data_IF_183506082982
#
_entry.id   IF_183506082982
#
_cell.length_a   1.000
_cell.length_b   1.000
_cell.length_c   1.000
_cell.angle_alpha   90.00
_cell.angle_beta   90.00
_cell.angle_gamma   90.00
#
_symmetry.space_group_name_H-M   'P 1'
#
loop_
_entity.id
_entity.type
_entity.pdbx_description
1 polymer ?
#
# COMPACT_ATOMS: atom_id res chain seq x y z
N UNK A 1 -28.85 -9.22 39.77
CA UNK A 1 -28.43 -10.02 41.06
C UNK A 1 -27.35 -10.84 40.59
N UNK A 2 -25.95 -10.88 40.91
CA UNK A 2 -24.91 -10.44 41.79
C UNK A 2 -23.71 -10.00 41.29
N UNK A 3 -23.26 -8.91 42.29
CA UNK A 3 -22.39 -8.16 42.50
C UNK A 3 -21.12 -9.44 43.25
N UNK A 4 -20.17 -9.34 43.14
CA UNK A 4 -19.40 -9.41 43.58
C UNK A 4 -17.81 -8.96 42.70
N UNK A 5 -17.28 -8.12 43.23
CA UNK A 5 -16.25 -7.68 44.35
C UNK A 5 -15.17 -8.06 44.65
N UNK A 6 -13.96 -7.24 44.69
CA UNK A 6 -12.79 -6.82 45.41
C UNK A 6 -11.36 -7.84 45.21
N UNK A 7 -10.95 -7.86 44.61
CA UNK A 7 -9.88 -7.11 45.36
C UNK A 7 -8.21 -6.65 44.60
N UNK A 8 -7.73 -5.55 44.80
CA UNK A 8 -6.76 -4.91 45.32
C UNK A 8 -5.99 -6.24 46.24
N UNK A 9 -4.39 -5.64 45.64
CA UNK A 9 -2.90 -5.49 46.38
C UNK A 9 -2.00 -5.81 45.18
N UNK A 10 -1.25 -4.79 45.02
CA UNK A 10 -0.06 -3.95 45.68
C UNK A 10 1.28 -3.73 45.10
N UNK A 11 1.91 -2.50 44.57
CA UNK A 11 2.86 -1.56 44.89
C UNK A 11 4.22 -3.00 45.13
N UNK A 12 4.95 -2.26 44.00
CA UNK A 12 6.06 -2.49 44.06
C UNK A 12 6.97 -1.20 42.66
N UNK A 13 7.37 -0.18 43.97
CA UNK A 13 8.57 0.50 43.00
C UNK A 13 10.03 0.06 42.99
N UNK A 14 10.12 0.25 42.12
CA UNK A 14 11.63 -0.09 41.82
C UNK A 14 12.39 1.37 40.64
N UNK A 15 12.83 2.25 41.45
CA UNK A 15 13.79 3.37 40.95
C UNK A 15 15.34 2.69 40.46
N UNK A 16 15.87 2.86 39.91
CA UNK A 16 17.43 2.64 39.29
C UNK A 16 17.68 3.54 38.29
N UNK A 17 18.37 4.81 39.07
CA UNK A 17 19.11 5.92 38.14
C UNK A 17 20.54 5.36 37.92
N UNK A 18 21.00 5.50 37.06
CA UNK A 18 22.56 5.32 36.90
C UNK A 18 22.41 6.03 35.77
N UNK A 19 23.03 7.23 36.01
CA UNK A 19 23.83 8.48 35.48
C UNK A 19 25.58 7.82 35.09
N UNK A 20 25.82 7.26 33.64
CA UNK A 20 27.21 7.96 33.65
C UNK A 20 27.15 8.55 32.59
N UNK A 21 28.09 9.66 32.61
CA UNK A 21 28.81 10.88 31.77
C UNK A 21 29.82 10.66 31.23
N UNK A 22 30.42 10.11 30.40
CA UNK A 22 31.92 10.36 29.61
C UNK A 22 31.75 11.36 28.77
N UNK A 23 32.35 12.17 28.91
CA UNK A 23 33.05 13.67 27.90
C UNK A 23 34.84 12.89 27.77
N UNK A 24 34.76 13.05 25.98
CA UNK A 24 36.06 12.86 25.67
C UNK A 24 35.70 13.52 24.28
N UNK A 25 36.61 15.20 24.55
CA UNK A 25 36.39 15.68 23.47
C UNK A 25 37.81 15.50 22.61
N UNK A 26 38.16 15.97 21.31
CA UNK A 26 38.52 15.24 20.10
C UNK A 26 39.99 15.30 19.81
N UNK A 27 40.27 14.20 18.98
CA UNK A 27 41.87 14.52 18.64
C UNK A 27 41.55 14.20 16.71
N UNK A 28 41.30 15.56 16.19
CA UNK A 28 41.68 15.40 14.70
C UNK A 28 43.10 14.87 14.78
N UNK A 29 43.08 14.17 13.75
CA UNK A 29 44.20 13.28 12.70
C UNK A 29 43.89 12.94 10.96
N UNK A 30 44.47 14.03 10.36
CA UNK A 30 44.55 13.44 9.13
C UNK A 30 44.15 12.59 7.86
N UNK A 31 43.48 13.34 7.04
CA UNK A 31 42.77 12.90 5.17
C UNK A 31 43.97 11.95 4.90
N UNK A 32 43.82 10.80 4.08
CA UNK A 32 44.01 10.39 2.72
C UNK A 32 43.39 10.73 2.07
N UNK A 33 43.64 11.01 1.02
CA UNK A 33 42.93 11.84 -0.26
C UNK A 33 42.50 10.19 -0.84
N UNK A 34 41.80 9.76 -1.99
CA UNK A 34 41.38 9.08 -2.84
C UNK A 34 40.25 7.70 -2.36
N UNK A 35 39.36 8.35 -2.55
CA UNK A 35 38.41 7.15 -2.99
C UNK A 35 37.76 7.29 -4.74
N UNK A 36 37.78 6.51 -5.19
CA UNK A 36 37.62 6.88 -7.05
C UNK A 36 35.93 7.26 -6.79
N UNK A 37 35.69 8.01 -7.39
CA UNK A 37 34.06 8.02 -7.42
C UNK A 37 33.18 6.90 -7.80
N UNK A 38 32.68 5.97 -7.51
CA UNK A 38 32.07 5.07 -8.39
C UNK A 38 31.45 5.81 -8.86
N UNK A 39 31.69 5.75 -10.19
CA UNK A 39 30.52 5.85 -11.14
C UNK A 39 29.08 5.62 -10.92
N UNK A 40 27.80 6.65 -10.64
CA UNK A 40 26.61 6.13 -10.13
C UNK A 40 26.36 5.33 -11.58
N UNK A 41 25.77 4.29 -11.83
CA UNK A 41 25.20 3.44 -12.90
C UNK A 41 24.04 4.10 -13.26
N UNK A 42 23.32 4.42 -13.98
CA UNK A 42 21.97 5.22 -14.62
C UNK A 42 21.13 4.22 -13.89
N UNK A 43 20.49 4.46 -12.14
CA UNK A 43 19.69 3.71 -12.38
C UNK A 43 18.18 3.43 -13.03
N UNK A 44 18.10 2.12 -13.51
CA UNK A 44 17.38 1.94 -14.31
C UNK A 44 15.79 2.43 -13.97
N UNK A 45 15.07 2.93 -14.09
CA UNK A 45 14.21 3.39 -13.70
C UNK A 45 12.96 2.21 -13.42
N UNK A 46 13.13 2.19 -11.78
CA UNK A 46 12.41 1.66 -11.22
C UNK A 46 10.85 1.26 -11.88
N UNK A 47 10.36 0.52 -12.77
CA UNK A 47 8.85 0.85 -12.65
C UNK A 47 8.15 0.83 -11.24
N UNK A 48 7.48 1.80 -10.61
CA UNK A 48 7.12 2.32 -9.81
C UNK A 48 5.45 1.21 -9.53
N UNK A 49 5.54 1.13 -10.46
CA UNK A 49 4.17 0.16 -10.65
C UNK A 49 4.12 -1.05 -11.09
N UNK A 50 5.38 -1.34 -10.97
CA UNK A 50 5.56 -3.05 -11.40
C UNK A 50 4.50 -4.11 -10.98
N UNK A 51 4.43 -4.10 -9.43
CA UNK A 51 4.08 -4.89 -9.02
C UNK A 51 1.96 -4.47 -8.96
N UNK A 52 1.73 -2.98 -9.04
CA UNK A 52 0.46 -2.70 -9.27
C UNK A 52 0.13 -3.56 -10.62
N UNK A 53 0.58 -3.32 -11.84
CA UNK A 53 0.30 -3.41 -13.63
C UNK A 53 0.56 -5.19 -13.02
N UNK A 54 0.47 -5.63 -12.25
CA UNK A 54 1.19 -7.33 -12.05
C UNK A 54 -0.28 -7.53 -11.73
N UNK A 55 -0.26 -7.22 -10.26
CA UNK A 55 -1.97 -7.19 -9.88
C UNK A 55 -2.84 -7.46 -10.23
N UNK A 56 -3.14 -5.82 -11.42
CA UNK A 56 -4.05 -5.63 -12.22
C UNK A 56 -4.30 -6.82 -12.91
N UNK A 57 -3.28 -7.14 -13.99
CA UNK A 57 -3.54 -8.41 -15.07
C UNK A 57 -4.01 -9.33 -14.32
N UNK A 58 -3.45 -9.91 -13.53
CA UNK A 58 -3.73 -11.42 -12.40
C UNK A 58 -5.05 -11.06 -11.61
N UNK A 59 -5.33 -10.20 -11.33
CA UNK A 59 -6.88 -9.63 -10.16
C UNK A 59 -8.09 -8.88 -10.93
N UNK A 60 -7.46 -7.95 -12.08
CA UNK A 60 -8.56 -7.01 -12.75
C UNK A 60 -9.09 -6.88 -14.17
N UNK A 61 -7.86 -7.66 -15.07
CA UNK A 61 -8.07 -7.43 -16.38
C UNK A 61 -9.18 -8.36 -16.73
N UNK A 62 -9.28 -9.62 -16.29
CA UNK A 62 -10.39 -10.45 -16.57
C UNK A 62 -11.65 -10.03 -17.07
N UNK A 63 -12.01 -9.14 -16.24
CA UNK A 63 -13.50 -8.22 -16.52
C UNK A 63 -13.52 -6.58 -16.58
N UNK A 64 -12.33 -5.95 -16.56
CA UNK A 64 -12.08 -4.56 -16.51
C UNK A 64 -11.53 -4.54 -18.33
N UNK A 65 -10.79 -5.55 -18.67
CA UNK A 65 -10.08 -5.66 -19.68
C UNK A 65 -8.87 -5.10 -19.55
N UNK A 66 -7.70 -5.14 -20.80
CA UNK A 66 -6.32 -4.65 -20.63
C UNK A 66 -6.52 -3.38 -20.70
N UNK A 67 -7.37 -2.68 -21.51
CA UNK A 67 -7.30 -1.59 -21.57
C UNK A 67 -8.22 -0.64 -20.55
N UNK A 68 -8.96 -0.94 -19.71
CA UNK A 68 -9.43 -0.60 -18.36
C UNK A 68 -10.85 -0.14 -18.83
N UNK A 69 -11.45 -0.41 -19.96
CA UNK A 69 -12.55 0.11 -20.72
C UNK A 69 -13.59 -0.62 -20.45
N UNK A 70 -13.87 -1.93 -19.27
CA UNK A 70 -14.38 -2.43 -19.15
C UNK A 70 -15.80 -3.17 -20.49
N UNK A 71 -16.51 -3.28 -19.94
CA UNK A 71 -18.11 -4.12 -21.35
C UNK A 71 -18.47 -4.80 -20.66
N UNK A 72 -19.31 -5.26 -21.96
CA UNK A 72 -20.04 -6.76 -21.05
C UNK A 72 -19.20 -8.12 -21.27
N UNK A 73 -18.73 -8.72 -20.11
CA UNK A 73 -18.42 -9.83 -19.44
C UNK A 73 -19.00 -10.74 -19.17
N UNK A 74 -18.74 -12.09 -19.62
CA UNK A 74 -19.49 -13.31 -18.69
C UNK A 74 -18.67 -14.16 -17.96
N UNK A 75 -19.27 -13.93 -16.78
CA UNK A 75 -18.88 -14.68 -15.66
C UNK A 75 -19.86 -15.90 -15.21
N UNK A 76 -19.25 -16.67 -14.96
CA UNK A 76 -19.71 -18.18 -15.29
C UNK A 76 -20.64 -18.11 -16.44
N UNK A 77 -21.87 -18.30 -15.71
CA UNK A 77 -23.29 -18.16 -16.34
C UNK A 77 -24.03 -16.80 -16.76
N UNK A 78 -23.59 -15.65 -16.38
CA UNK A 78 -23.81 -14.59 -16.49
C UNK A 78 -23.39 -13.26 -16.49
N UNK A 79 -23.71 -12.76 -17.68
CA UNK A 79 -23.21 -11.66 -18.55
C UNK A 79 -23.28 -10.53 -17.64
N UNK A 80 -22.67 -9.90 -17.15
CA UNK A 80 -22.47 -8.69 -16.66
C UNK A 80 -22.01 -7.63 -17.51
N UNK A 81 -22.39 -6.21 -17.03
CA UNK A 81 -21.43 -4.91 -18.05
C UNK A 81 -20.63 -4.26 -16.54
N UNK A 82 -19.34 -4.11 -16.79
CA UNK A 82 -18.11 -3.81 -15.98
C UNK A 82 -18.05 -2.60 -16.40
N UNK A 83 -18.15 -1.47 -15.98
CA UNK A 83 -17.77 -0.24 -16.41
C UNK A 83 -16.33 0.06 -16.42
N UNK A 84 -16.58 1.20 -17.34
CA UNK A 84 -14.79 1.93 -17.97
C UNK A 84 -13.84 2.32 -16.44
N UNK A 85 -13.05 2.04 -16.03
CA UNK A 85 -12.13 3.04 -15.20
C UNK A 85 -11.85 4.19 -15.72
N UNK A 86 -12.12 4.37 -16.84
CA UNK A 86 -11.86 5.59 -17.41
C UNK A 86 -13.17 6.91 -17.54
N UNK A 87 -13.91 6.37 -17.02
CA UNK A 87 -15.29 6.66 -17.48
C UNK A 87 -15.28 7.81 -16.46
N UNK A 88 -16.10 8.69 -16.95
CA UNK A 88 -16.96 9.79 -16.08
C UNK A 88 -17.07 9.83 -14.61
N UNK A 89 -17.99 8.36 -14.55
CA UNK A 89 -18.56 7.84 -12.87
C UNK A 89 -17.09 7.62 -11.95
N UNK A 90 -16.28 6.40 -12.77
CA UNK A 90 -14.78 6.01 -11.88
C UNK A 90 -14.28 7.52 -11.66
N UNK A 91 -14.01 8.36 -12.03
CA UNK A 91 -12.79 9.87 -12.78
C UNK A 91 -13.79 10.51 -10.85
N UNK A 92 -15.00 10.32 -10.63
CA UNK A 92 -15.52 10.72 -9.45
C UNK A 92 -15.14 9.81 -8.23
N UNK A 93 -14.98 9.04 -8.35
CA UNK A 93 -14.57 8.20 -7.04
C UNK A 93 -13.22 8.79 -5.97
N UNK A 94 -13.38 9.35 -5.03
CA UNK A 94 -12.19 9.31 -4.31
C UNK A 94 -11.47 8.29 -3.98
N UNK A 95 -10.61 8.46 -3.52
CA UNK A 95 -9.04 7.23 -3.19
C UNK A 95 -9.81 6.31 -2.68
N UNK A 96 -10.46 6.72 -1.39
CA UNK A 96 -10.86 6.57 -0.22
C UNK A 96 -12.06 4.99 -0.37
N UNK A 97 -13.06 6.00 -1.67
CA UNK A 97 -14.18 5.08 -2.29
C UNK A 97 -13.36 3.92 -3.18
N UNK A 98 -12.45 4.00 -3.71
CA UNK A 98 -11.76 3.41 -4.63
C UNK A 98 -11.37 1.93 -3.88
N UNK A 99 -10.14 2.67 -2.72
CA UNK A 99 -9.67 1.53 -1.82
C UNK A 99 -10.70 0.97 -1.02
N UNK A 100 -11.95 1.43 -0.73
CA UNK A 100 -13.63 0.66 0.03
C UNK A 100 -13.94 -0.44 -1.23
N UNK A 101 -13.62 -0.18 -2.57
CA UNK A 101 -14.18 -1.15 -3.17
C UNK A 101 -13.92 -2.10 -4.08
N UNK A 102 -12.34 -1.77 -3.73
CA UNK A 102 -11.10 -2.93 -4.12
C UNK A 102 -11.10 -4.01 -2.52
N UNK A 103 -10.93 -3.39 -1.68
CA UNK A 103 -11.12 -4.25 -0.32
C UNK A 103 -11.99 -5.25 -0.25
N UNK A 104 -13.24 -4.51 -0.22
CA UNK A 104 -14.97 -5.49 -0.06
C UNK A 104 -15.47 -5.98 -0.85
N UNK A 105 -15.31 -4.99 -1.84
CA UNK A 105 -16.34 -5.57 -3.43
C UNK A 105 -17.24 -4.74 -3.57
N UNK A 106 -18.03 -4.51 -4.19
CA UNK A 106 -18.98 -3.92 -5.07
C UNK A 106 -20.09 -4.83 -5.47
N UNK A 107 -21.07 -4.81 -5.40
CA UNK A 107 -22.18 -5.69 -6.24
C UNK A 107 -21.50 -6.88 -7.08
N UNK A 108 -21.15 -6.72 -8.31
CA UNK A 108 -20.39 -8.06 -9.12
C UNK A 108 -19.06 -8.05 -8.99
N UNK A 109 -18.39 -7.01 -8.25
CA UNK A 109 -17.16 -7.20 -7.90
C UNK A 109 -16.58 -8.09 -6.85
N UNK A 110 -15.72 -8.56 -6.54
CA UNK A 110 -15.18 -9.45 -5.65
C UNK A 110 -14.67 -8.87 -4.89
N UNK A 111 -14.31 -9.21 -3.70
CA UNK A 111 -13.68 -8.18 -2.74
C UNK A 111 -12.22 -8.82 -3.18
N UNK A 112 -11.19 -8.03 -2.60
CA UNK A 112 -9.84 -8.29 -2.78
C UNK A 112 -9.03 -8.44 -1.79
N UNK A 113 -9.19 -8.25 0.01
CA UNK A 113 -8.72 -7.85 0.86
C UNK A 113 -7.95 -9.56 0.98
N UNK A 114 -8.29 -10.58 0.50
CA UNK A 114 -7.51 -12.01 0.90
C UNK A 114 -7.04 -12.68 0.01
N UNK A 115 -6.81 -11.48 -1.40
CA UNK A 115 -6.02 -11.84 -2.54
C UNK A 115 -4.65 -10.15 -2.32
N UNK A 116 -4.48 -9.32 -1.65
CA UNK A 116 -3.98 -8.50 -1.72
C UNK A 116 -3.67 -7.50 -0.78
N UNK A 117 -2.43 -7.47 0.09
CA UNK A 117 -2.34 -6.70 1.19
C UNK A 117 -2.79 -5.17 1.13
N UNK A 118 -2.93 -4.18 2.54
CA UNK A 118 -3.53 -2.72 2.36
C UNK A 118 -2.40 -2.30 1.68
N UNK A 119 -1.33 -2.47 1.58
CA UNK A 119 -0.46 -2.00 0.81
C UNK A 119 -0.15 -1.88 -0.83
N UNK A 120 -0.77 -2.96 -1.32
CA UNK A 120 -0.91 -3.60 -2.84
C UNK A 120 -2.44 -2.51 -2.96
N UNK A 121 -2.80 -3.01 -2.19
CA UNK A 121 -4.14 -2.15 -2.45
C UNK A 121 -4.31 -0.36 -2.91
N UNK A 122 -3.37 0.06 -2.22
CA UNK A 122 -3.16 1.32 -1.74
C UNK A 122 -2.37 1.81 -3.38
N UNK A 123 -1.41 0.77 -3.74
CA UNK A 123 -0.63 1.26 -4.90
C UNK A 123 -1.13 0.62 -6.20
N UNK A 124 -2.73 -0.12 -5.94
CA UNK A 124 -3.14 -0.42 -6.99
C UNK A 124 -4.28 1.60 -7.08
N UNK A 125 -4.58 1.89 -6.13
CA UNK A 125 -5.33 3.29 -6.27
C UNK A 125 -4.97 4.61 -7.08
N UNK A 126 -3.07 4.03 -6.54
CA UNK A 126 -2.04 5.06 -7.21
C UNK A 126 -2.06 4.50 -8.70
N UNK A 127 -1.85 3.52 -9.08
CA UNK A 127 -1.94 2.71 -10.61
C UNK A 127 -3.05 3.49 -11.67
N UNK A 128 -3.92 3.05 -10.79
CA UNK A 128 -5.17 3.62 -11.26
C UNK A 128 -5.62 4.99 -11.75
N UNK A 129 -5.01 5.78 -10.70
CA UNK A 129 -4.83 7.15 -10.85
C UNK A 129 -4.21 7.57 -11.88
N UNK A 130 -2.77 7.43 -11.88
CA UNK A 130 -1.70 7.52 -12.88
C UNK A 130 -1.52 6.82 -14.15
N UNK A 131 -1.41 5.28 -14.27
CA UNK A 131 -0.87 5.02 -15.69
C UNK A 131 -2.63 4.90 -16.18
N UNK A 132 -3.79 4.54 -15.70
CA UNK A 132 -5.27 4.02 -16.30
C UNK A 132 -5.98 5.78 -15.98
N UNK A 133 -5.96 6.83 -15.87
CA UNK A 133 -7.10 7.79 -15.63
C UNK A 133 -6.23 9.27 -16.07
N UNK A 134 -4.49 9.10 -15.83
CA UNK A 134 -4.31 10.14 -16.36
C UNK A 134 -3.98 11.18 -15.25
N UNK A 135 -4.14 11.09 -13.91
CA UNK A 135 -4.47 11.86 -12.81
C UNK A 135 -3.03 12.39 -12.23
#
# INVERSE_FOLDING_TARGET
MKLIALALTCVATVLIAIACTETATPTNTSRPAGSPATAASPAASVDQFATARANYKKNCEACHGPGATGGLVKVDKKQIKVPSLKADHALKHTDEQLTKMITNGEEEMPAFKDKMSAAEISEMVRYIRKEIQGK
#
